data_IF_390782378849
#
_entry.id   IF_390782378849
#
_cell.length_a   1.000
_cell.length_b   1.000
_cell.length_c   1.000
_cell.angle_alpha   90.00
_cell.angle_beta   90.00
_cell.angle_gamma   90.00
#
_symmetry.space_group_name_H-M   'P 1'
#
loop_
_entity.id
_entity.type
_entity.pdbx_description
1 polymer ?
#
# COMPACT_ATOMS: atom_id res chain seq x y z
N UNK A 1 18.21 -2.06 0.34
CA UNK A 1 18.21 -1.62 2.24
C UNK A 1 17.01 -1.53 3.16
N UNK A 2 17.25 -2.25 4.11
CA UNK A 2 16.48 -2.83 5.28
C UNK A 2 15.95 -1.85 6.02
N UNK A 3 14.37 -1.66 6.43
CA UNK A 3 13.99 -0.56 6.95
C UNK A 3 13.00 -1.45 8.31
N UNK A 4 13.02 -0.81 9.34
CA UNK A 4 11.86 -1.25 10.36
C UNK A 4 10.88 0.31 10.94
N UNK A 5 9.93 -0.09 10.85
CA UNK A 5 9.01 0.83 11.05
C UNK A 5 8.44 0.58 12.35
N UNK A 6 8.63 1.52 13.54
CA UNK A 6 8.18 1.21 14.63
C UNK A 6 7.96 -0.47 15.70
N UNK A 7 8.72 -0.81 14.86
CA UNK A 7 8.53 -2.56 15.46
C UNK A 7 7.17 -3.59 15.16
N UNK A 8 7.18 -2.58 14.20
CA UNK A 8 5.31 -2.96 13.34
C UNK A 8 5.66 -3.95 11.70
N UNK A 9 6.53 -3.38 11.10
CA UNK A 9 6.67 -3.79 9.38
C UNK A 9 8.31 -3.35 9.25
N UNK A 10 8.96 -4.75 8.73
CA UNK A 10 10.06 -4.47 8.14
C UNK A 10 9.74 -4.54 6.37
N UNK A 11 10.63 -3.86 5.43
CA UNK A 11 10.68 -3.32 4.11
C UNK A 11 11.97 -3.66 3.66
N UNK A 12 12.26 -3.81 2.49
CA UNK A 12 13.13 -2.90 1.65
C UNK A 12 13.63 -2.57 0.99
N UNK A 13 14.02 -1.11 0.42
CA UNK A 13 13.64 -0.20 -0.32
C UNK A 13 15.06 -0.42 -1.01
N UNK A 14 15.09 0.17 -2.91
CA UNK A 14 16.29 -0.01 -3.29
C UNK A 14 16.87 1.35 -3.18
N UNK A 15 18.78 1.05 -3.11
CA UNK A 15 19.80 2.39 -2.75
C UNK A 15 19.37 3.60 -2.69
N UNK A 16 18.89 4.02 -4.28
CA UNK A 16 18.42 5.14 -4.49
C UNK A 16 16.79 6.04 -3.96
N UNK A 17 16.48 4.98 -3.14
CA UNK A 17 15.03 5.56 -2.87
C UNK A 17 15.11 5.83 -1.25
N UNK A 18 14.13 6.89 -1.08
CA UNK A 18 14.37 7.07 0.21
C UNK A 18 12.77 6.95 1.50
N UNK A 19 13.23 7.20 2.43
CA UNK A 19 12.36 7.02 3.53
C UNK A 19 12.11 8.14 4.74
N UNK A 20 10.79 8.62 4.62
CA UNK A 20 10.40 9.61 5.71
C UNK A 20 9.21 9.13 6.58
N UNK A 21 9.32 9.50 7.55
CA UNK A 21 9.38 8.51 8.56
C UNK A 21 8.73 9.42 9.91
N UNK A 22 6.84 9.67 9.68
CA UNK A 22 6.20 10.53 11.37
C UNK A 22 5.78 9.25 11.70
N UNK A 23 4.58 9.94 13.10
CA UNK A 23 4.49 9.10 14.05
C UNK A 23 3.33 7.53 13.10
N UNK A 24 2.58 8.31 11.97
CA UNK A 24 1.46 7.55 11.80
C UNK A 24 1.85 7.14 10.34
N UNK A 25 2.54 7.72 9.46
CA UNK A 25 2.89 7.60 8.27
C UNK A 25 4.14 7.58 7.76
N UNK A 26 4.45 6.62 6.49
CA UNK A 26 5.53 6.20 6.16
C UNK A 26 5.79 7.08 4.78
N UNK A 27 6.69 7.77 4.05
CA UNK A 27 6.43 8.29 2.52
C UNK A 27 7.55 7.66 2.33
N UNK A 28 8.03 6.62 0.74
CA UNK A 28 8.20 6.44 0.21
C UNK A 28 8.98 6.63 -1.70
N UNK A 29 9.98 7.57 -1.88
CA UNK A 29 10.45 7.61 -2.87
C UNK A 29 11.49 7.46 -3.65
N UNK A 30 11.62 7.75 -4.62
CA UNK A 30 13.24 8.22 -5.68
C UNK A 30 13.58 9.86 -5.84
N UNK A 31 13.99 10.23 -5.30
CA UNK A 31 14.14 11.65 -5.54
C UNK A 31 14.23 12.24 -7.01
N UNK A 32 14.54 10.94 -8.06
CA UNK A 32 14.79 11.31 -9.46
C UNK A 32 13.32 11.44 -10.07
N UNK A 33 12.06 10.42 -9.57
CA UNK A 33 11.09 10.77 -10.13
C UNK A 33 10.01 11.60 -9.17
N UNK A 34 9.08 11.66 -9.96
CA UNK A 34 7.39 12.51 -9.62
C UNK A 34 6.42 11.71 -8.80
N UNK A 35 6.86 10.51 -8.56
CA UNK A 35 6.01 9.22 -7.70
C UNK A 35 6.50 8.81 -6.09
N UNK A 36 5.61 8.40 -5.55
CA UNK A 36 5.46 8.57 -4.40
C UNK A 36 4.46 7.18 -3.54
N UNK A 37 5.10 6.46 -2.58
CA UNK A 37 4.44 5.43 -2.06
C UNK A 37 4.29 5.75 -0.62
N UNK A 38 2.62 6.45 -0.25
CA UNK A 38 2.35 6.33 1.24
C UNK A 38 1.99 5.46 2.05
N UNK A 39 2.55 4.94 2.72
CA UNK A 39 1.44 3.78 3.54
C UNK A 39 1.35 4.45 4.91
N UNK A 40 0.50 4.13 5.20
CA UNK A 40 -0.32 3.82 6.76
C UNK A 40 -0.61 3.18 7.49
N UNK A 41 -0.68 2.92 8.54
CA UNK A 41 -1.13 1.55 9.76
C UNK A 41 -2.21 1.23 10.27
N UNK A 42 -2.94 0.46 10.51
CA UNK A 42 -3.93 -0.31 11.04
C UNK A 42 -4.20 -1.28 11.90
N UNK A 43 -4.75 -1.23 12.75
CA UNK A 43 -5.03 -3.10 12.94
C UNK A 43 -6.62 -3.63 13.23
N UNK A 44 -6.29 -4.36 13.38
CA UNK A 44 -7.78 -5.13 12.92
C UNK A 44 -8.52 -5.09 14.19
N UNK A 45 -9.36 -4.41 13.64
CA UNK A 45 -10.63 -3.99 14.82
C UNK A 45 -12.00 -4.90 15.11
N UNK A 46 -12.39 -5.43 13.80
CA UNK A 46 -13.58 -6.24 13.70
C UNK A 46 -13.08 -7.95 13.74
N UNK A 47 -13.04 -8.47 14.79
CA UNK A 47 -13.25 -9.57 14.69
C UNK A 47 -14.06 -11.08 13.70
N UNK A 48 -15.14 -10.22 13.78
CA UNK A 48 -16.61 -11.05 13.35
C UNK A 48 -16.41 -10.78 11.77
N UNK A 49 -15.34 -10.45 10.91
CA UNK A 49 -15.35 -10.08 9.80
C UNK A 49 -14.22 -10.78 9.27
N UNK A 50 -14.03 -11.44 8.09
CA UNK A 50 -12.57 -11.95 7.53
C UNK A 50 -12.18 -10.91 7.36
N UNK A 51 -10.30 -11.47 6.93
CA UNK A 51 -9.01 -10.54 6.71
C UNK A 51 -9.35 -10.15 5.46
N UNK A 52 -10.08 -10.80 4.35
CA UNK A 52 -10.21 -10.72 3.10
C UNK A 52 -11.29 -9.35 3.27
N UNK A 53 -12.51 -9.17 3.90
CA UNK A 53 -13.37 -8.83 4.24
C UNK A 53 -13.01 -6.87 4.62
N UNK A 54 -12.05 -7.35 5.38
CA UNK A 54 -11.21 -6.18 6.46
C UNK A 54 -10.80 -5.11 5.45
N UNK A 55 -9.99 -5.71 4.53
CA UNK A 55 -9.38 -4.85 3.32
C UNK A 55 -9.79 -4.36 2.08
N UNK A 56 -10.40 -5.31 1.94
CA UNK A 56 -12.13 -5.01 0.80
C UNK A 56 -12.24 -3.12 1.44
N UNK A 57 -12.85 -3.46 2.92
CA UNK A 57 -14.13 -2.66 3.48
C UNK A 57 -12.54 -1.24 3.12
N UNK A 58 -11.39 -1.25 3.87
CA UNK A 58 -10.41 0.01 3.49
C UNK A 58 -10.23 0.08 2.50
N UNK A 59 -9.99 -0.21 1.19
CA UNK A 59 -9.84 -0.19 0.14
C UNK A 59 -11.08 0.38 -0.70
N UNK A 60 -12.35 0.50 -0.60
CA UNK A 60 -13.46 1.49 -0.82
C UNK A 60 -13.76 2.45 -0.24
N UNK A 61 -13.35 2.22 1.20
CA UNK A 61 -13.36 3.58 1.73
C UNK A 61 -12.31 4.42 1.41
N UNK A 62 -11.36 4.63 1.10
CA UNK A 62 -10.61 5.48 0.35
C UNK A 62 -11.07 5.31 -0.63
N UNK A 63 -11.82 4.72 -1.87
CA UNK A 63 -12.22 5.25 -3.39
C UNK A 63 -13.30 6.09 -2.85
N UNK A 64 -14.12 6.03 -2.00
CA UNK A 64 -15.18 6.19 -1.72
C UNK A 64 -15.06 8.09 -1.75
N UNK A 65 -13.83 8.38 -0.28
CA UNK A 65 -13.23 9.63 0.12
C UNK A 65 -12.19 10.25 -0.31
N UNK A 66 -11.58 9.58 -1.12
CA UNK A 66 -10.95 10.54 -2.15
C UNK A 66 -10.81 10.48 -3.53
N UNK A 67 -12.17 10.71 -3.89
CA UNK A 67 -12.95 10.82 -5.44
C UNK A 67 -11.52 10.66 -6.74
N UNK A 68 -10.98 9.15 -6.19
CA UNK A 68 -10.22 8.43 -7.26
C UNK A 68 -11.05 7.44 -7.74
N UNK A 69 -10.58 7.36 -9.37
CA UNK A 69 -11.31 6.33 -10.29
C UNK A 69 -10.68 5.05 -10.05
N UNK A 70 -11.29 4.23 -9.47
CA UNK A 70 -10.53 2.75 -9.10
C UNK A 70 -11.76 2.02 -9.13
N UNK A 71 -11.97 0.78 -10.31
CA UNK A 71 -12.58 0.01 -10.71
C UNK A 71 -12.59 -1.26 -9.76
N UNK A 72 -13.29 -1.41 -8.67
CA UNK A 72 -13.63 -2.39 -7.49
C UNK A 72 -13.58 -3.93 -8.77
N UNK A 73 -14.26 -3.93 -9.48
CA UNK A 73 -14.73 -5.12 -10.29
C UNK A 73 -12.85 -5.32 -10.81
N UNK A 74 -12.26 -4.94 -10.79
CA UNK A 74 -10.61 -5.10 -11.62
C UNK A 74 -9.46 -5.43 -10.52
N UNK A 75 -9.92 -5.25 -9.27
CA UNK A 75 -9.14 -5.41 -8.31
C UNK A 75 -8.88 -7.03 -7.74
N UNK A 76 -7.42 -7.09 -7.27
CA UNK A 76 -7.04 -8.93 -7.36
C UNK A 76 -6.68 -9.03 -5.56
N UNK A 77 -7.43 -9.69 -5.36
CA UNK A 77 -7.25 -10.17 -3.73
C UNK A 77 -6.62 -11.59 -3.45
N UNK A 78 -5.48 -11.96 -2.95
CA UNK A 78 -4.95 -13.47 -3.53
C UNK A 78 -4.32 -13.10 -1.51
N UNK A 79 -3.85 -14.27 -1.41
CA UNK A 79 -2.62 -14.92 -0.15
C UNK A 79 -1.62 -15.41 -0.68
N UNK A 80 -0.76 -14.58 -0.34
CA UNK A 80 0.82 -15.40 -0.04
C UNK A 80 1.70 -15.40 1.28
N UNK A 81 2.48 -16.19 1.42
CA UNK A 81 3.16 -16.64 2.82
C UNK A 81 2.28 -16.02 3.99
N UNK A 82 0.68 -16.32 4.64
CA UNK A 82 0.21 -16.26 5.51
C UNK A 82 -0.27 -14.52 5.59
N UNK A 83 -0.07 -13.85 3.99
CA UNK A 83 -0.35 -12.39 4.02
C UNK A 83 -1.73 -12.02 3.33
N UNK A 84 -2.90 -11.48 3.31
CA UNK A 84 -3.75 -11.47 2.68
C UNK A 84 -3.58 -9.84 1.75
N UNK A 85 -3.58 -9.74 0.70
CA UNK A 85 -3.09 -8.81 -0.15
C UNK A 85 -4.35 -8.26 -1.22
N UNK A 86 -4.26 -6.85 -1.32
CA UNK A 86 -5.29 -6.43 -2.09
C UNK A 86 -4.62 -5.43 -2.77
N UNK A 87 -4.89 -5.39 -4.60
CA UNK A 87 -4.70 -4.08 -4.96
C UNK A 87 -5.21 -3.77 -6.29
N UNK A 88 -5.47 -2.16 -7.16
CA UNK A 88 -5.63 -2.12 -7.92
C UNK A 88 -5.26 -0.89 -8.68
N UNK A 89 -5.21 -0.58 -9.42
CA UNK A 89 -5.23 0.39 -10.02
C UNK A 89 -5.66 1.69 -11.10
N UNK A 90 -6.14 2.73 -10.84
CA UNK A 90 -7.10 3.64 -11.37
C UNK A 90 -6.77 5.47 -11.63
N UNK A 91 -7.03 6.35 -11.52
CA UNK A 91 -6.47 7.28 -11.76
C UNK A 91 -7.55 8.59 -10.92
N UNK A 92 -6.63 9.56 -10.28
CA UNK A 92 -7.23 10.58 -9.47
C UNK A 92 -8.02 11.43 -10.31
N UNK A 93 -8.86 12.51 -9.53
CA UNK A 93 -9.61 13.28 -10.19
C UNK A 93 -8.75 14.38 -11.52
N UNK A 94 -7.50 14.59 -11.10
CA UNK A 94 -6.86 15.04 -11.68
C UNK A 94 -5.89 14.17 -12.64
N UNK A 95 -6.36 13.10 -13.41
CA UNK A 95 -5.54 12.35 -14.16
C UNK A 95 -4.20 11.59 -13.35
N UNK A 96 -3.83 11.89 -12.23
CA UNK A 96 -2.64 10.90 -12.40
C UNK A 96 -3.14 9.96 -12.14
N UNK A 97 -1.80 8.90 -12.17
CA UNK A 97 -1.89 7.37 -11.93
C UNK A 97 -1.79 7.42 -10.73
N UNK A 98 -2.25 6.11 -10.11
CA UNK A 98 -2.56 6.29 -8.78
C UNK A 98 -2.72 4.21 -8.82
N UNK A 99 -2.05 3.46 -7.98
CA UNK A 99 -1.85 2.71 -7.61
C UNK A 99 -2.16 1.77 -6.09
N UNK A 100 -2.93 1.31 -5.54
CA UNK A 100 -3.50 0.76 -4.14
C UNK A 100 -3.07 -0.46 -3.68
N UNK A 101 -2.38 -0.51 -2.48
CA UNK A 101 -2.35 -2.31 -2.04
C UNK A 101 -2.80 -2.13 -0.88
N UNK A 102 -3.20 -3.00 -0.06
CA UNK A 102 -3.90 -3.38 1.62
C UNK A 102 -3.25 -4.57 1.87
N UNK A 103 -1.78 -4.43 2.74
CA UNK A 103 -1.12 -5.65 2.54
C UNK A 103 -1.91 -5.90 4.41
N UNK A 104 -2.34 -7.53 4.53
CA UNK A 104 -2.58 -7.63 6.04
C UNK A 104 -2.11 -8.79 6.50
N UNK A 105 -1.66 -9.08 7.81
CA UNK A 105 -1.91 -10.43 8.57
C UNK A 105 -1.95 -10.00 9.88
N UNK A 106 -2.63 -10.44 10.40
CA UNK A 106 -3.70 -10.20 11.46
C UNK A 106 -3.11 -10.07 12.96
N UNK A 107 -2.58 -9.36 13.56
CA UNK A 107 -3.66 -8.14 13.59
C UNK A 107 -3.24 -6.88 12.92
N UNK A 108 -2.25 -6.96 11.94
CA UNK A 108 -2.00 -5.61 11.55
C UNK A 108 -2.06 -5.52 10.32
N UNK A 109 -2.45 -4.55 9.69
CA UNK A 109 -2.84 -3.32 8.03
C UNK A 109 -1.62 -2.79 8.20
N UNK A 110 -1.88 -2.75 6.68
CA UNK A 110 -0.78 -1.63 6.00
C UNK A 110 -1.57 -0.91 4.35
N UNK A 111 -1.55 -0.52 4.80
CA UNK A 111 -2.69 0.76 3.52
C UNK A 111 -1.22 1.68 2.51
N UNK A 112 -1.04 1.35 1.35
CA UNK A 112 -0.02 2.12 0.54
C UNK A 112 -0.58 2.43 -0.59
N UNK A 113 -0.43 3.72 -0.97
CA UNK A 113 -0.70 4.05 -2.23
C UNK A 113 0.50 4.60 -2.84
N UNK A 114 0.60 4.22 -4.25
CA UNK A 114 1.84 5.36 -5.29
C UNK A 114 0.83 5.89 -5.97
N UNK A 115 1.31 7.49 -6.24
CA UNK A 115 0.30 8.12 -6.81
C UNK A 115 1.91 9.06 -8.19
N UNK A 116 1.51 8.75 -8.86
CA UNK A 116 2.51 9.56 -9.76
C UNK A 116 1.52 10.44 -11.27
N UNK A 117 1.99 11.15 -11.61
CA UNK A 117 1.66 12.31 -13.13
C UNK A 117 1.28 10.79 -14.10
N UNK A 118 2.31 10.18 -14.16
CA UNK A 118 1.32 9.04 -15.35
C UNK A 118 2.37 7.80 -14.81
N UNK A 119 1.67 6.56 -15.28
CA UNK A 119 1.85 5.31 -15.05
C UNK A 119 3.46 5.07 -15.54
N UNK A 120 3.94 4.62 -14.96
CA UNK A 120 5.84 4.54 -15.53
C UNK A 120 6.36 3.04 -14.93
N UNK A 121 7.48 2.89 -15.55
CA UNK A 121 7.94 1.32 -15.09
C UNK A 121 8.52 1.32 -13.60
N UNK A 122 8.42 2.30 -12.95
CA UNK A 122 8.56 2.13 -11.40
C UNK A 122 7.10 1.65 -10.32
N UNK A 123 6.35 1.17 -11.14
CA UNK A 123 5.62 0.45 -10.80
C UNK A 123 5.67 -0.75 -10.32
N UNK A 124 6.68 -1.22 -11.47
CA UNK A 124 7.40 -3.11 -11.35
C UNK A 124 8.26 -2.49 -9.46
N UNK A 125 8.89 -1.96 -9.38
CA UNK A 125 9.49 -1.51 -8.24
C UNK A 125 9.07 -1.30 -7.03
N UNK A 126 7.59 -0.59 -6.97
CA UNK A 126 6.96 -0.44 -6.13
C UNK A 126 6.43 -1.67 -5.82
N UNK A 127 5.64 -2.31 -6.59
CA UNK A 127 5.37 -3.93 -6.46
C UNK A 127 6.49 -5.12 -5.70
N UNK A 128 7.76 -4.26 -5.87
CA UNK A 128 8.70 -5.57 -5.42
C UNK A 128 8.81 -4.58 -4.04
N UNK A 129 8.80 -3.27 -3.85
CA UNK A 129 8.68 -2.60 -2.31
C UNK A 129 7.70 -3.71 -1.59
N UNK A 130 6.91 -3.47 -1.58
CA UNK A 130 5.55 -4.26 -1.41
C UNK A 130 5.20 -5.82 -1.14
N UNK A 131 5.78 -5.73 -1.80
CA UNK A 131 6.41 -7.68 -1.56
C UNK A 131 7.30 -8.02 -0.43
N UNK A 132 8.08 -7.38 -0.50
CA UNK A 132 9.20 -7.03 0.53
C UNK A 132 9.19 -7.49 2.04
N UNK A 133 7.69 -6.64 2.12
CA UNK A 133 6.96 -6.52 3.48
C UNK A 133 6.95 -7.66 4.59
N UNK A 134 7.07 -7.70 5.64
CA UNK A 134 7.51 -8.92 6.50
C UNK A 134 6.40 -7.84 8.17
N UNK A 135 5.98 -8.25 8.59
CA UNK A 135 4.80 -8.04 9.61
C UNK A 135 5.83 -8.51 10.84
N UNK A 136 6.28 -7.53 11.71
CA UNK A 136 7.10 -8.28 13.48
C UNK A 136 6.12 -8.45 14.27
N UNK A 137 6.17 -9.87 14.30
CA UNK A 137 4.77 -10.38 15.09
C UNK A 137 5.65 -10.51 17.14
#
# INVERSE_FOLDING_TARGET
>A
MKYNHNGYLNYILPDDWCAEEDADNVLLYNPKSDGAITMSFFNVLNTEKSLDEQVSILAKKFVDNNNVNLDFSSFVLFNREGKTILYGTGTTVDGWFIKLWVVAKSPKIVFATYLSEQKSVEVKICDSIIDSFQFVL
#
